data_IF_428236953064
#
_entry.id   IF_428236953064
#
_cell.length_a   1.000
_cell.length_b   1.000
_cell.length_c   1.000
_cell.angle_alpha   90.00
_cell.angle_beta   90.00
_cell.angle_gamma   90.00
#
_symmetry.space_group_name_H-M   'P 1'
#
loop_
_entity.id
_entity.type
_entity.pdbx_description
1 polymer ?
#
# COMPACT_ATOMS: atom_id res chain seq x y z
N UNK A 1 -92.36 -13.47 8.89
CA UNK A 1 -91.88 -13.77 7.13
C UNK A 1 -90.36 -13.66 7.04
N UNK A 2 -89.96 -14.82 7.40
CA UNK A 2 -88.49 -15.61 7.14
C UNK A 2 -88.19 -16.03 5.88
N UNK A 3 -87.09 -15.75 5.01
CA UNK A 3 -86.80 -16.25 4.07
C UNK A 3 -86.18 -17.89 3.83
N UNK A 4 -86.25 -18.52 2.94
CA UNK A 4 -85.76 -19.88 3.11
C UNK A 4 -84.84 -20.31 2.14
N UNK A 5 -83.42 -20.46 2.30
CA UNK A 5 -82.40 -21.23 1.24
C UNK A 5 -82.59 -23.00 0.87
N UNK A 6 -82.35 -22.61 -0.38
CA UNK A 6 -82.17 -23.76 -1.06
C UNK A 6 -80.91 -24.02 -1.32
N UNK A 7 -80.28 -25.49 -1.16
CA UNK A 7 -79.71 -26.39 -1.43
C UNK A 7 -78.80 -26.51 -2.92
N UNK A 8 -77.43 -27.04 -2.69
CA UNK A 8 -76.62 -27.02 -3.62
C UNK A 8 -76.31 -28.26 -4.79
N UNK A 9 -75.56 -28.13 -5.61
CA UNK A 9 -75.51 -28.48 -6.88
C UNK A 9 -73.70 -28.76 -7.08
N UNK A 10 -73.61 -30.20 -7.44
CA UNK A 10 -71.92 -30.39 -7.69
C UNK A 10 -71.81 -30.53 -9.43
N UNK A 11 -70.37 -30.11 -9.45
CA UNK A 11 -69.66 -29.81 -10.83
C UNK A 11 -68.76 -31.35 -11.04
N UNK A 12 -68.51 -31.57 -11.81
CA UNK A 12 -67.66 -32.79 -12.23
C UNK A 12 -66.68 -31.77 -12.47
N UNK A 13 -65.37 -32.92 -12.92
CA UNK A 13 -63.84 -32.77 -13.59
C UNK A 13 -64.22 -33.30 -15.13
N UNK A 14 -63.62 -32.51 -15.70
CA UNK A 14 -62.62 -33.34 -16.80
C UNK A 14 -61.21 -32.90 -17.31
N UNK A 15 -59.98 -33.59 -18.27
CA UNK A 15 -59.07 -32.99 -18.03
C UNK A 15 -58.45 -33.19 -19.09
N UNK A 16 -57.06 -32.45 -19.03
CA UNK A 16 -56.14 -32.66 -20.00
C UNK A 16 -55.65 -31.67 -21.28
N UNK A 17 -54.96 -31.14 -21.67
CA UNK A 17 -53.54 -31.39 -22.49
C UNK A 17 -52.83 -30.44 -22.47
N UNK A 18 -51.33 -30.33 -21.83
CA UNK A 18 -50.25 -29.13 -22.42
C UNK A 18 -49.10 -30.02 -22.28
N UNK A 19 -48.59 -29.31 -23.90
CA UNK A 19 -46.97 -30.26 -24.76
C UNK A 19 -46.28 -29.26 -24.27
N UNK A 20 -45.35 -30.01 -23.94
CA UNK A 20 -44.16 -29.62 -23.32
C UNK A 20 -42.69 -29.35 -24.88
N UNK A 21 -42.39 -28.43 -24.58
CA UNK A 21 -41.50 -27.99 -25.68
C UNK A 21 -40.02 -28.35 -24.91
N UNK A 22 -39.04 -29.31 -25.62
CA UNK A 22 -37.65 -29.22 -24.51
C UNK A 22 -36.83 -28.38 -25.35
N UNK A 23 -36.41 -27.21 -24.47
CA UNK A 23 -34.64 -26.40 -24.87
C UNK A 23 -34.18 -26.93 -24.43
N UNK A 24 -32.83 -27.73 -24.59
CA UNK A 24 -32.10 -28.06 -24.66
C UNK A 24 -30.85 -27.05 -24.93
N UNK A 25 -30.88 -25.90 -23.63
CA UNK A 25 -29.28 -25.17 -23.40
C UNK A 25 -28.32 -26.02 -23.06
N UNK A 26 -27.49 -25.85 -24.05
CA UNK A 26 -26.49 -26.49 -23.62
C UNK A 26 -25.46 -25.56 -23.16
N UNK A 27 -25.34 -24.77 -21.40
CA UNK A 27 -24.92 -24.10 -20.90
C UNK A 27 -23.27 -24.47 -20.80
N UNK A 28 -22.74 -24.35 -21.80
CA UNK A 28 -20.87 -24.48 -21.31
C UNK A 28 -20.52 -22.87 -20.57
N UNK A 29 -20.46 -23.84 -19.22
CA UNK A 29 -20.19 -22.65 -18.14
C UNK A 29 -18.27 -22.96 -18.88
N UNK A 30 -17.72 -22.09 -19.19
CA UNK A 30 -16.39 -21.56 -19.46
C UNK A 30 -15.76 -21.61 -18.24
N UNK A 31 -16.04 -22.67 -17.14
CA UNK A 31 -14.79 -22.69 -15.74
C UNK A 31 -13.74 -22.34 -16.24
N UNK A 32 -12.81 -21.24 -16.64
CA UNK A 32 -11.70 -20.94 -16.84
C UNK A 32 -11.02 -21.48 -15.07
N UNK A 33 -9.62 -21.45 -14.99
CA UNK A 33 -8.78 -21.79 -14.18
C UNK A 33 -9.33 -21.33 -12.80
N UNK A 34 -9.99 -21.61 -11.58
CA UNK A 34 -10.43 -20.80 -10.43
C UNK A 34 -9.12 -20.40 -10.16
N UNK A 35 -8.42 -19.05 -10.17
CA UNK A 35 -7.79 -18.53 -9.44
C UNK A 35 -7.68 -18.97 -7.88
N UNK A 36 -6.90 -19.45 -7.64
CA UNK A 36 -7.07 -19.83 -5.76
C UNK A 36 -6.73 -18.29 -5.12
N UNK A 37 -7.53 -18.07 -4.01
CA UNK A 37 -7.35 -16.87 -3.63
C UNK A 37 -5.81 -16.27 -2.89
N UNK A 38 -5.50 -15.72 -2.55
CA UNK A 38 -4.51 -14.94 -1.74
C UNK A 38 -4.49 -15.68 -0.96
N UNK A 39 -2.57 -15.83 -0.33
CA UNK A 39 -2.43 -16.32 1.12
C UNK A 39 -2.70 -15.75 2.61
N UNK A 40 -2.25 -16.23 3.60
CA UNK A 40 -2.81 -15.79 4.75
C UNK A 40 -1.13 -14.64 4.56
N UNK A 41 -1.04 -12.98 5.25
CA UNK A 41 -0.11 -11.95 5.69
C UNK A 41 0.62 -13.02 6.71
N UNK A 42 2.31 -13.43 6.50
CA UNK A 42 3.02 -14.20 7.51
C UNK A 42 3.30 -12.93 8.50
N UNK A 43 4.42 -12.97 9.47
CA UNK A 43 4.99 -11.83 10.25
C UNK A 43 4.05 -11.17 10.90
N UNK A 44 2.53 -11.33 11.08
CA UNK A 44 1.95 -10.32 11.40
C UNK A 44 2.68 -10.18 13.21
N UNK A 45 2.55 -8.80 13.32
CA UNK A 45 2.70 -8.19 14.86
C UNK A 45 1.67 -6.98 15.12
N UNK A 46 1.42 -6.98 16.10
CA UNK A 46 0.93 -5.55 17.02
C UNK A 46 1.43 -5.04 17.85
N UNK A 47 1.46 -3.61 17.91
CA UNK A 47 2.51 -3.25 19.12
C UNK A 47 1.68 -2.16 19.60
N UNK A 48 2.04 -1.56 20.68
CA UNK A 48 1.24 -0.70 21.62
C UNK A 48 1.82 1.21 20.95
N UNK A 49 1.30 1.40 20.17
CA UNK A 49 1.53 2.78 19.86
C UNK A 49 1.57 4.08 20.66
N UNK A 50 0.42 3.92 21.04
CA UNK A 50 0.22 5.07 22.27
C UNK A 50 -0.96 3.80 22.95
N UNK A 51 -1.82 4.70 24.04
CA UNK A 51 -3.02 4.26 25.43
C UNK A 51 -3.89 4.07 24.23
N UNK A 52 -4.05 4.93 23.04
CA UNK A 52 -5.24 4.85 22.48
C UNK A 52 -5.04 3.98 20.34
N UNK A 53 -3.87 4.09 20.34
CA UNK A 53 -3.13 3.47 18.93
C UNK A 53 -2.71 1.79 19.59
N UNK A 54 -2.44 1.31 18.04
CA UNK A 54 -1.77 0.02 17.86
C UNK A 54 -1.41 -0.25 16.48
N UNK A 55 0.08 -0.24 16.45
CA UNK A 55 0.69 -0.40 15.22
C UNK A 55 0.57 -1.92 14.72
N UNK A 56 -0.49 -2.56 14.25
CA UNK A 56 -0.54 -3.73 12.97
C UNK A 56 0.36 -3.96 11.60
N UNK A 57 1.78 -4.91 11.77
CA UNK A 57 2.66 -4.61 10.94
C UNK A 57 2.76 -6.24 10.22
N UNK A 58 2.31 -6.35 8.91
CA UNK A 58 2.80 -7.84 8.79
C UNK A 58 3.76 -7.88 7.06
N UNK A 59 4.13 -9.04 6.50
CA UNK A 59 5.01 -9.29 5.26
C UNK A 59 4.07 -10.22 4.27
N UNK A 60 4.29 -9.40 3.60
CA UNK A 60 3.54 -9.57 1.94
C UNK A 60 3.13 -11.55 2.43
N UNK A 61 2.23 -12.32 1.99
CA UNK A 61 2.08 -13.59 1.52
C UNK A 61 2.81 -14.37 0.84
N UNK A 62 3.74 -15.50 1.08
CA UNK A 62 4.25 -16.05 0.10
C UNK A 62 3.58 -16.17 -1.54
N UNK A 63 4.63 -16.45 -2.56
CA UNK A 63 3.96 -16.73 -3.67
C UNK A 63 2.48 -17.19 -4.03
N UNK A 64 1.48 -16.94 -4.72
CA UNK A 64 0.23 -17.15 -4.85
C UNK A 64 -0.51 -15.69 -5.63
N UNK A 65 -1.51 -16.00 -5.68
CA UNK A 65 -2.27 -14.86 -6.51
C UNK A 65 -1.97 -13.44 -5.69
N UNK A 66 -2.21 -12.33 -6.94
CA UNK A 66 -2.08 -11.26 -6.84
C UNK A 66 -2.90 -10.75 -5.50
N UNK A 67 -1.72 -9.41 -4.62
CA UNK A 67 -2.16 -8.79 -3.87
C UNK A 67 -2.49 -7.20 -3.82
N UNK A 68 -3.89 -7.29 -4.51
CA UNK A 68 -4.90 -5.84 -4.42
C UNK A 68 -4.30 -4.98 -3.35
N UNK A 69 -4.87 -6.08 -2.40
CA UNK A 69 -5.17 -4.66 -0.99
C UNK A 69 -5.46 -6.52 0.59
N UNK A 70 -5.21 -5.20 1.35
CA UNK A 70 -5.15 -6.08 2.80
C UNK A 70 -6.39 -5.61 3.52
N UNK A 71 -6.97 -6.67 4.42
CA UNK A 71 -8.26 -6.37 5.35
C UNK A 71 -7.98 -6.49 7.00
N UNK A 72 -7.50 -5.33 7.62
CA UNK A 72 -7.58 -5.65 9.09
C UNK A 72 -8.37 -5.83 9.74
N UNK A 73 -8.65 -6.75 11.10
CA UNK A 73 -9.57 -6.90 11.50
C UNK A 73 -8.91 -6.91 13.19
N UNK A 74 -9.94 -6.20 14.11
CA UNK A 74 -10.20 -6.75 15.65
C UNK A 74 -10.86 -7.05 15.84
N UNK A 75 -10.66 -8.60 16.17
CA UNK A 75 -11.27 -9.68 16.49
C UNK A 75 -12.58 -9.93 15.31
N UNK A 76 -13.62 -9.85 14.93
CA UNK A 76 -14.30 -10.14 14.04
C UNK A 76 -14.43 -9.05 13.40
N UNK A 77 -14.30 -7.88 13.58
CA UNK A 77 -14.60 -6.51 13.50
C UNK A 77 -13.54 -6.01 11.82
N UNK A 78 -14.16 -5.94 11.37
CA UNK A 78 -12.90 -4.83 9.83
C UNK A 78 -13.13 -3.47 10.68
N UNK A 79 -11.53 -3.48 10.73
CA UNK A 79 -11.30 -1.77 11.00
C UNK A 79 -10.36 -0.68 9.94
N UNK A 80 -9.87 -1.64 9.26
CA UNK A 80 -9.17 -1.01 7.94
C UNK A 80 -9.30 -2.13 6.60
N UNK A 81 -9.10 -1.28 5.57
CA UNK A 81 -8.92 -1.70 4.16
C UNK A 81 -7.99 -1.13 3.50
N UNK A 82 -6.49 -1.33 3.22
CA UNK A 82 -5.59 -0.94 2.26
C UNK A 82 -4.59 -1.21 1.06
N UNK A 83 -4.17 -0.61 0.46
CA UNK A 83 -3.68 -1.28 -0.71
C UNK A 83 -2.89 -2.57 -0.53
N UNK A 84 -2.31 -3.36 -1.67
CA UNK A 84 -1.47 -4.22 -1.34
C UNK A 84 -0.30 -3.89 -0.97
N UNK A 85 0.85 -2.44 -1.04
CA UNK A 85 1.62 -2.08 -0.84
C UNK A 85 1.58 -1.00 0.28
N UNK A 86 1.01 -1.57 0.91
CA UNK A 86 1.12 -0.90 2.95
C UNK A 86 1.08 -2.39 3.49
N UNK A 87 2.17 -2.68 4.67
CA UNK A 87 2.94 -3.75 5.24
C UNK A 87 2.60 -3.19 6.76
N UNK A 88 1.74 -2.03 6.97
CA UNK A 88 1.34 -1.54 8.10
C UNK A 88 0.21 -0.37 8.13
N UNK A 89 -0.74 -0.49 9.46
CA UNK A 89 -1.47 0.54 9.88
C UNK A 89 -1.18 0.88 11.51
N UNK A 90 -1.98 2.22 11.52
CA UNK A 90 -2.38 2.58 12.88
C UNK A 90 -3.67 2.51 13.31
N UNK A 91 -4.02 1.78 13.93
CA UNK A 91 -5.26 1.44 14.39
C UNK A 91 -5.85 2.35 15.44
N UNK A 92 -6.10 3.64 15.20
CA UNK A 92 -6.29 4.49 16.39
C UNK A 92 -8.17 4.17 17.20
N UNK A 93 -8.00 5.21 18.01
CA UNK A 93 -9.37 5.38 19.34
C UNK A 93 -9.73 4.18 19.76
N UNK A 94 -8.19 3.48 20.19
CA UNK A 94 -8.58 2.46 21.48
C UNK A 94 -8.56 3.00 22.79
N UNK A 95 -9.03 1.69 23.07
CA UNK A 95 -9.32 2.15 25.02
C UNK A 95 -8.21 1.98 25.46
N UNK A 96 -7.79 2.99 26.48
CA UNK A 96 -6.88 2.47 27.46
C UNK A 96 -6.62 1.18 28.38
N UNK A 97 -6.06 0.26 28.36
CA UNK A 97 -5.26 -0.57 29.78
C UNK A 97 -6.47 -1.69 28.78
N UNK A 98 -6.55 -1.82 27.33
CA UNK A 98 -7.68 -2.68 27.24
C UNK A 98 -6.53 -3.87 26.03
N UNK A 99 -6.84 -5.22 26.36
CA UNK A 99 -6.22 -6.22 25.16
C UNK A 99 -7.01 -6.13 23.98
N UNK A 100 -6.50 -6.25 23.22
CA UNK A 100 -6.53 -6.05 21.75
C UNK A 100 -5.91 -7.41 20.75
N UNK A 101 -6.69 -8.22 20.02
CA UNK A 101 -6.17 -9.05 18.71
C UNK A 101 -7.21 -8.88 17.61
N UNK A 102 -5.49 -8.68 16.49
CA UNK A 102 -5.86 -8.48 15.26
C UNK A 102 -5.22 -9.57 14.57
N UNK A 103 -5.79 -9.49 13.26
CA UNK A 103 -5.82 -10.88 12.08
C UNK A 103 -5.85 -9.68 10.78
N UNK A 104 -4.56 -9.97 9.89
CA UNK A 104 -4.87 -9.50 8.69
C UNK A 104 -5.07 -10.62 7.38
N UNK A 105 -5.91 -10.01 6.23
CA UNK A 105 -6.04 -10.95 5.21
C UNK A 105 -5.36 -10.05 3.81
N UNK A 106 -5.04 -11.26 2.96
CA UNK A 106 -5.08 -10.53 1.69
C UNK A 106 -5.92 -10.76 0.68
N UNK A 107 -6.43 -9.46 -0.25
CA UNK A 107 -7.50 -9.58 -1.28
C UNK A 107 -7.03 -9.58 -2.59
N UNK A 108 -7.13 -10.08 -3.25
CA UNK A 108 -6.90 -9.91 -4.66
C UNK A 108 -7.32 -8.80 -5.46
N UNK A 109 -7.58 -8.34 -6.77
CA UNK A 109 -7.94 -7.41 -7.96
C UNK A 109 -9.68 -8.11 -8.06
N UNK A 110 -10.01 -8.71 -7.58
CA UNK A 110 -11.08 -9.45 -7.68
C UNK A 110 -12.24 -9.32 -6.47
N UNK A 111 -11.16 -8.68 -5.55
CA UNK A 111 -11.94 -8.77 -4.04
C UNK A 111 -12.32 -9.92 -3.06
N UNK A 112 -11.42 -11.10 -3.75
CA UNK A 112 -11.48 -12.14 -2.83
C UNK A 112 -10.89 -12.18 -1.82
N UNK A 113 -10.98 -12.76 -0.62
CA UNK A 113 -10.07 -12.47 0.53
C UNK A 113 -9.56 -13.84 0.74
N UNK A 114 -8.19 -13.99 1.01
CA UNK A 114 -7.52 -14.97 1.64
C UNK A 114 -8.04 -15.13 2.93
N UNK A 115 -7.55 -16.45 3.40
CA UNK A 115 -7.22 -17.21 5.10
C UNK A 115 -7.15 -15.88 5.98
N UNK A 116 -7.71 -15.85 7.24
CA UNK A 116 -6.93 -15.09 8.23
C UNK A 116 -5.33 -15.18 8.40
N UNK A 117 -4.50 -14.27 8.86
CA UNK A 117 -3.32 -14.43 9.48
C UNK A 117 -3.25 -15.19 10.86
N UNK A 118 -2.31 -15.49 11.67
CA UNK A 118 -2.50 -15.58 12.76
C UNK A 118 -2.74 -14.63 13.55
N UNK A 119 -3.29 -14.81 14.86
CA UNK A 119 -4.19 -13.52 15.18
C UNK A 119 -2.93 -13.33 16.55
N UNK A 120 -2.65 -11.86 16.63
CA UNK A 120 -2.12 -11.39 17.37
C UNK A 120 -2.45 -10.51 18.76
N UNK A 121 -1.99 -10.95 19.62
CA UNK A 121 -2.46 -10.06 21.05
C UNK A 121 -1.78 -8.99 21.19
N UNK A 122 -2.45 -7.58 21.91
CA UNK A 122 -1.52 -6.81 22.02
C UNK A 122 -2.55 -6.47 23.49
N UNK A 123 -2.19 -5.45 24.68
CA UNK A 123 -2.76 -4.40 25.66
C UNK A 123 -2.05 -2.88 25.12
N UNK A 124 -3.11 -2.14 24.99
CA UNK A 124 -2.55 -0.57 25.10
C UNK A 124 -2.44 -0.22 26.47
N UNK A 125 -1.04 0.50 26.75
CA UNK A 125 -0.84 1.40 27.91
C UNK A 125 -2.05 2.20 28.62
N UNK A 126 -1.58 2.25 29.78
CA UNK A 126 -2.44 3.41 30.68
C UNK A 126 -2.18 4.10 29.68
N UNK A 127 -3.32 5.85 30.19
CA UNK A 127 -3.49 6.38 29.54
C UNK A 127 -3.04 7.46 30.65
N UNK A 128 -2.63 8.28 30.94
CA UNK A 128 -2.77 9.51 32.16
C UNK A 128 -2.74 11.05 31.54
N UNK A 129 -3.64 11.64 31.97
CA UNK A 129 -4.79 12.45 31.11
C UNK A 129 -4.03 14.07 31.27
N UNK A 130 -2.33 14.02 31.30
CA UNK A 130 -1.75 15.62 31.48
C UNK A 130 -0.23 15.22 31.22
N UNK A 131 0.24 14.12 30.41
CA UNK A 131 1.37 14.41 29.86
C UNK A 131 1.34 14.48 28.73
N UNK A 132 2.67 16.09 28.39
CA UNK A 132 2.70 16.57 27.29
C UNK A 132 4.22 16.52 27.23
N UNK A 133 5.42 16.02 28.14
CA UNK A 133 6.59 15.87 27.65
C UNK A 133 6.85 14.67 26.76
N UNK A 134 7.53 15.22 26.24
CA UNK A 134 7.82 13.60 24.88
C UNK A 134 9.72 13.00 25.48
N UNK A 135 9.23 11.86 25.03
CA UNK A 135 10.28 11.15 25.31
C UNK A 135 11.84 11.87 24.92
N UNK A 136 12.82 11.49 25.56
CA UNK A 136 14.22 11.60 25.11
C UNK A 136 14.75 11.12 23.88
N UNK A 137 15.50 11.71 23.24
CA UNK A 137 15.42 11.25 22.16
C UNK A 137 16.44 9.79 22.24
N UNK A 138 16.17 8.72 20.93
CA UNK A 138 16.88 7.41 21.30
C UNK A 138 18.05 7.56 21.15
N UNK A 139 19.38 7.37 21.39
CA UNK A 139 20.78 7.52 21.64
C UNK A 139 21.26 6.57 20.70
N UNK A 140 22.08 7.02 20.29
CA UNK A 140 23.25 5.98 19.03
C UNK A 140 22.51 4.69 18.29
N UNK A 141 21.54 4.98 17.40
CA UNK A 141 21.30 4.63 16.32
C UNK A 141 22.26 4.35 15.69
N UNK A 142 22.74 3.44 15.26
CA UNK A 142 23.92 2.41 14.57
C UNK A 142 23.28 0.57 14.31
N UNK A 143 23.44 0.41 13.13
CA UNK A 143 23.79 -1.32 12.49
C UNK A 143 24.34 -1.45 11.31
N UNK A 144 23.70 -2.62 10.57
CA UNK A 144 24.28 -2.55 9.60
C UNK A 144 23.49 -3.36 8.52
N UNK A 145 23.92 -3.25 7.45
CA UNK A 145 23.33 -4.81 6.39
C UNK A 145 22.97 -5.71 6.83
N UNK A 146 22.16 -6.58 6.63
CA UNK A 146 21.94 -8.04 6.84
C UNK A 146 21.50 -8.70 5.54
N UNK A 147 22.38 -9.16 4.70
CA UNK A 147 22.72 -9.16 3.38
C UNK A 147 21.73 -7.98 2.04
N UNK A 148 21.16 -8.37 1.60
CA UNK A 148 20.57 -7.44 0.13
C UNK A 148 19.51 -7.14 0.41
N UNK A 149 18.29 -8.06 1.34
CA UNK A 149 17.20 -7.33 1.91
C UNK A 149 16.20 -7.40 3.36
N UNK A 150 17.57 -6.81 3.64
CA UNK A 150 17.22 -6.68 5.06
C UNK A 150 18.49 -5.68 6.02
N UNK A 151 18.01 -5.09 7.21
CA UNK A 151 19.15 -3.97 8.28
C UNK A 151 18.64 -4.85 9.55
N UNK A 152 19.61 -4.71 10.37
CA UNK A 152 19.21 -4.95 11.56
C UNK A 152 20.00 -3.48 12.00
N UNK A 153 19.06 -2.99 13.15
CA UNK A 153 19.11 -1.46 13.79
C UNK A 153 19.09 -1.73 15.25
N UNK A 154 20.18 -0.64 15.60
CA UNK A 154 20.17 -1.20 17.38
C UNK A 154 20.06 0.53 17.81
N UNK A 155 19.76 0.53 19.18
CA UNK A 155 19.43 2.20 19.59
C UNK A 155 19.46 1.92 21.24
N UNK A 156 20.75 3.06 21.81
CA UNK A 156 19.92 3.38 23.14
C UNK A 156 18.43 3.79 23.51
N UNK A 157 17.97 3.24 24.33
CA UNK A 157 16.45 3.42 25.42
C UNK A 157 16.50 4.58 25.78
N UNK A 158 15.46 5.40 25.23
CA UNK A 158 14.51 6.44 25.41
C UNK A 158 14.25 6.14 27.38
N UNK A 159 13.92 7.58 27.64
CA UNK A 159 13.45 7.51 29.13
C UNK A 159 12.42 8.53 28.38
N UNK A 160 11.32 8.29 30.35
CA UNK A 160 10.35 9.51 29.68
C UNK A 160 9.48 9.41 31.43
N UNK A 161 8.69 10.45 31.88
CA UNK A 161 8.63 10.73 33.18
C UNK A 161 7.53 9.68 33.18
N UNK A 162 6.64 9.81 32.51
CA UNK A 162 5.76 8.36 32.48
C UNK A 162 6.16 6.82 32.13
N UNK A 163 6.11 6.87 30.87
CA UNK A 163 7.03 5.66 29.90
C UNK A 163 6.82 5.72 28.75
N UNK A 164 7.94 5.38 28.07
CA UNK A 164 8.27 5.01 26.78
C UNK A 164 6.50 4.21 26.32
N UNK A 165 6.04 4.13 25.23
CA UNK A 165 5.25 3.09 24.83
C UNK A 165 6.03 2.30 23.80
N UNK A 166 6.36 2.82 22.38
CA UNK A 166 7.27 2.49 21.43
C UNK A 166 7.89 3.20 20.70
N UNK A 167 8.60 2.56 19.85
CA UNK A 167 9.93 3.23 19.17
C UNK A 167 9.45 3.04 17.66
N UNK A 168 9.18 4.14 16.62
CA UNK A 168 8.84 4.36 15.70
C UNK A 168 10.29 4.98 14.56
N UNK A 169 10.30 3.83 13.26
CA UNK A 169 11.69 3.50 12.73
C UNK A 169 11.00 4.05 11.52
N UNK A 170 11.96 5.62 10.96
CA UNK A 170 11.43 6.13 9.55
C UNK A 170 12.87 5.82 8.90
N UNK A 171 12.35 5.54 7.59
CA UNK A 171 13.29 5.80 6.35
C UNK A 171 13.09 7.00 5.65
N UNK A 172 13.90 7.32 5.77
CA UNK A 172 13.53 8.93 4.89
C UNK A 172 12.51 9.94 4.66
N UNK A 173 11.95 9.59 6.20
CA UNK A 173 11.34 10.45 6.75
C UNK A 173 10.05 9.53 7.01
N UNK A 174 9.87 8.19 6.33
CA UNK A 174 8.27 7.59 6.01
C UNK A 174 8.78 7.07 7.79
N UNK A 175 7.33 6.36 8.33
CA UNK A 175 7.38 5.29 9.29
C UNK A 175 7.12 4.02 8.47
N UNK A 176 8.27 3.33 8.57
CA UNK A 176 8.35 2.02 8.29
C UNK A 176 8.13 1.08 9.46
N UNK A 177 8.28 1.10 10.29
CA UNK A 177 8.41 0.09 11.36
C UNK A 177 7.53 0.43 12.42
N UNK A 178 7.34 -0.42 13.54
CA UNK A 178 7.33 0.10 15.31
C UNK A 178 7.63 -0.71 15.89
N UNK A 179 8.40 -0.27 17.35
CA UNK A 179 8.92 -2.04 18.58
C UNK A 179 8.25 -1.31 19.07
N UNK A 180 7.77 -2.41 20.30
CA UNK A 180 7.80 -2.04 21.55
C UNK A 180 8.70 -1.62 22.58
N UNK A 181 7.95 -0.46 23.82
CA UNK A 181 8.18 0.15 24.70
C UNK A 181 9.69 -0.33 25.08
N UNK A 182 10.21 -1.92 25.15
CA UNK A 182 11.50 -2.14 25.48
C UNK A 182 12.64 -2.35 24.53
N UNK A 183 12.01 -2.37 23.47
CA UNK A 183 12.80 -2.69 22.38
C UNK A 183 14.18 -1.54 22.06
N UNK A 184 15.51 -2.31 21.90
CA UNK A 184 16.56 -1.41 21.65
C UNK A 184 16.90 -1.94 20.11
N UNK A 185 16.46 -2.97 19.66
CA UNK A 185 16.67 -3.19 18.33
C UNK A 185 15.95 -3.64 17.34
N UNK A 186 15.98 -3.71 16.14
CA UNK A 186 15.06 -4.23 15.35
C UNK A 186 15.52 -4.90 13.84
N UNK A 187 15.00 -5.52 13.23
CA UNK A 187 15.45 -5.74 11.90
C UNK A 187 14.36 -5.38 10.84
N UNK A 188 14.72 -4.77 9.87
CA UNK A 188 13.85 -3.95 8.95
C UNK A 188 14.37 -4.57 7.75
N UNK A 189 12.94 -5.24 7.29
CA UNK A 189 13.19 -6.19 5.88
C UNK A 189 12.16 -5.48 4.97
N UNK A 190 12.23 -6.32 3.68
CA UNK A 190 11.78 -5.70 2.10
C UNK A 190 12.68 -4.40 2.04
N UNK A 191 14.26 -4.67 2.04
CA UNK A 191 14.62 -3.72 1.47
C UNK A 191 15.48 -4.09 0.59
N UNK A 192 15.71 -3.10 -0.96
CA UNK A 192 16.03 -3.80 -2.19
C UNK A 192 17.87 -3.34 -1.72
N UNK A 193 18.06 -4.84 -2.61
CA UNK A 193 19.43 -4.89 -2.88
C UNK A 193 20.58 -3.81 -3.43
N UNK A 194 21.88 -3.51 -3.26
CA UNK A 194 22.80 -2.54 -3.90
C UNK A 194 22.12 -1.02 -3.29
N UNK A 195 21.43 -0.32 -2.20
CA UNK A 195 20.65 0.48 -1.93
C UNK A 195 20.80 0.99 -0.64
N UNK A 196 20.99 2.72 -0.75
CA UNK A 196 21.77 3.14 0.07
C UNK A 196 20.30 4.05 1.00
N UNK A 197 20.48 3.10 2.15
CA UNK A 197 19.12 3.76 3.05
C UNK A 197 19.89 5.13 4.14
N UNK A 198 18.49 5.41 4.55
CA UNK A 198 18.84 6.31 5.77
C UNK A 198 17.81 6.40 6.99
N UNK A 199 17.98 5.45 7.89
CA UNK A 199 16.91 5.13 8.82
C UNK A 199 17.30 6.40 10.28
N UNK A 200 15.69 6.70 10.89
CA UNK A 200 16.11 7.12 11.89
C UNK A 200 15.30 6.48 12.97
N UNK A 201 15.18 6.51 13.88
CA UNK A 201 14.37 6.76 15.19
C UNK A 201 13.79 7.27 16.42
N UNK A 202 12.45 7.44 16.61
CA UNK A 202 11.87 8.42 17.33
C UNK A 202 11.03 7.99 18.58
N UNK A 203 11.34 7.74 20.18
CA UNK A 203 10.38 7.15 20.66
C UNK A 203 9.39 8.08 20.97
N UNK A 204 8.24 7.22 21.30
CA UNK A 204 6.97 7.56 21.41
C UNK A 204 6.18 7.12 22.75
N UNK A 205 5.57 8.13 23.61
CA UNK A 205 5.02 7.84 25.02
C UNK A 205 3.54 7.26 25.10
N UNK A 206 2.47 7.23 26.06
CA UNK A 206 1.50 6.83 26.08
C UNK A 206 0.23 7.36 25.51
N UNK A 207 0.58 8.87 25.81
CA UNK A 207 0.22 9.79 25.20
C UNK A 207 0.06 10.98 23.77
N UNK A 208 0.84 9.83 22.83
CA UNK A 208 1.29 10.53 21.37
C UNK A 208 2.24 11.22 21.42
N UNK A 209 2.65 11.62 22.25
CA UNK A 209 3.97 12.57 22.51
C UNK A 209 5.40 12.39 21.74
N UNK A 210 6.23 12.49 20.84
CA UNK A 210 6.96 12.00 20.32
C UNK A 210 8.48 12.47 20.69
N UNK A 211 9.23 12.03 20.47
CA UNK A 211 10.75 12.71 20.91
C UNK A 211 11.15 13.24 19.27
N UNK A 212 12.43 14.06 19.50
CA UNK A 212 12.67 14.38 18.53
C UNK A 212 13.57 12.98 17.94
N UNK A 213 13.84 12.72 16.41
CA UNK A 213 14.89 11.41 15.56
C UNK A 213 16.07 11.56 16.20
N UNK A 214 16.79 10.81 16.68
CA UNK A 214 18.03 10.17 16.33
C UNK A 214 18.69 10.68 15.61
N UNK A 215 20.33 10.17 16.01
CA UNK A 215 21.11 10.46 14.54
C UNK A 215 20.55 9.55 13.44
N UNK A 216 20.56 10.26 12.00
CA UNK A 216 20.37 9.16 10.79
C UNK A 216 21.36 8.58 10.18
N UNK A 217 21.19 6.80 10.34
CA UNK A 217 22.05 6.19 9.97
C UNK A 217 22.22 5.77 8.56
N UNK A 218 23.09 6.15 7.48
CA UNK A 218 23.23 5.31 6.61
C UNK A 218 23.76 4.13 6.43
N UNK A 219 22.93 3.55 5.54
CA UNK A 219 23.83 1.97 5.23
C UNK A 219 23.30 1.40 3.91
N UNK A 220 24.49 0.76 3.52
CA UNK A 220 23.91 0.12 2.09
C UNK A 220 23.82 -0.92 2.39
N UNK A 221 22.71 -1.79 1.60
CA UNK A 221 22.50 -3.17 1.75
C UNK A 221 23.05 -3.67 0.17
N UNK A 222 23.64 -5.14 0.79
CA UNK A 222 24.56 -5.77 0.23
C UNK A 222 23.95 -6.05 -1.31
N UNK A 223 24.84 -6.20 -2.49
CA UNK A 223 24.44 -6.69 -3.68
C UNK A 223 23.66 -7.94 -3.57
N UNK A 224 22.58 -7.75 -5.12
CA UNK A 224 22.22 -9.08 -4.67
C UNK A 224 20.99 -9.53 -6.02
N UNK A 225 20.52 -10.34 -6.26
CA UNK A 225 19.58 -10.60 -7.22
C UNK A 225 18.28 -9.77 -7.52
N UNK A 226 18.50 -8.79 -8.30
CA UNK A 226 17.55 -7.35 -8.30
C UNK A 226 16.50 -8.07 -8.07
N UNK A 227 15.58 -7.17 -7.73
CA UNK A 227 14.11 -7.60 -7.73
C UNK A 227 13.26 -7.93 -8.83
N UNK A 228 12.41 -9.29 -9.23
CA UNK A 228 12.16 -8.77 -10.46
C UNK A 228 11.01 -7.69 -10.82
N UNK A 229 10.30 -7.11 -9.92
CA UNK A 229 9.71 -5.89 -10.41
C UNK A 229 10.86 -5.02 -10.63
N UNK A 230 10.49 -4.65 -12.05
CA UNK A 230 11.11 -3.08 -11.90
C UNK A 230 10.98 -2.05 -11.53
N UNK A 231 12.02 -1.58 -11.35
CA UNK A 231 11.67 -0.57 -10.48
C UNK A 231 11.51 0.81 -11.01
N UNK A 232 12.07 0.59 -12.51
CA UNK A 232 11.44 2.06 -14.17
C UNK A 232 9.26 2.13 -14.20
N UNK A 233 9.48 3.23 -14.14
CA UNK A 233 7.87 3.00 -15.16
C UNK A 233 7.60 2.31 -16.05
N UNK A 234 6.47 1.68 -16.11
CA UNK A 234 6.51 0.76 -17.57
C UNK A 234 5.47 1.75 -18.47
N UNK A 235 5.16 0.79 -19.40
CA UNK A 235 4.12 1.29 -20.79
C UNK A 235 4.10 2.69 -20.81
N UNK A 236 5.49 3.23 -20.67
CA UNK A 236 5.95 5.16 -20.32
C UNK A 236 5.63 5.29 -21.82
N UNK A 237 5.04 6.53 -22.28
CA UNK A 237 4.35 7.14 -23.47
C UNK A 237 4.58 8.71 -23.28
N UNK A 238 5.38 9.24 -24.52
CA UNK A 238 5.16 10.98 -24.49
C UNK A 238 4.92 11.31 -25.63
N UNK A 239 3.23 11.42 -25.89
CA UNK A 239 2.67 11.96 -27.12
C UNK A 239 2.81 13.55 -27.51
N UNK A 240 3.17 14.18 -28.57
CA UNK A 240 2.72 15.76 -28.80
C UNK A 240 1.11 15.69 -29.15
N UNK A 241 1.11 16.84 -28.68
CA UNK A 241 -0.59 17.54 -28.39
C UNK A 241 -0.53 19.06 -28.80
N UNK A 242 -1.44 19.76 -30.29
CA UNK A 242 -2.02 21.03 -30.12
C UNK A 242 -2.60 21.29 -29.37
N UNK A 243 -2.73 22.44 -28.92
CA UNK A 243 -4.10 23.42 -28.11
C UNK A 243 -3.80 24.81 -28.30
N UNK A 244 -4.57 25.53 -28.36
CA UNK A 244 -4.36 26.45 -29.02
C UNK A 244 -3.53 27.34 -29.32
N UNK A 245 -3.06 26.57 -30.73
CA UNK A 245 -2.04 27.36 -31.17
C UNK A 245 -0.36 27.37 -30.79
N UNK A 246 -0.54 26.30 -29.70
CA UNK A 246 1.15 25.27 -29.00
C UNK A 246 1.13 24.16 -28.83
N UNK A 247 1.94 23.50 -28.40
CA UNK A 247 1.97 22.23 -28.55
C UNK A 247 2.75 21.87 -26.87
N UNK A 248 2.14 20.70 -26.17
CA UNK A 248 2.23 20.14 -25.18
C UNK A 248 2.36 18.87 -25.60
N UNK A 249 3.56 18.19 -24.38
CA UNK A 249 3.57 16.91 -24.48
C UNK A 249 3.04 16.34 -23.20
N UNK A 250 2.27 15.45 -23.61
CA UNK A 250 1.11 14.72 -22.74
C UNK A 250 2.22 13.54 -22.52
N UNK A 251 2.31 12.68 -21.06
CA UNK A 251 2.77 11.77 -20.28
C UNK A 251 2.21 10.55 -19.85
N UNK A 252 2.28 9.40 -20.22
CA UNK A 252 1.12 8.59 -19.31
C UNK A 252 2.18 7.58 -19.15
N UNK A 253 2.15 6.56 -18.16
CA UNK A 253 2.94 5.49 -17.44
C UNK A 253 2.37 4.68 -16.85
N UNK A 254 2.63 3.33 -16.80
CA UNK A 254 2.21 2.87 -15.53
C UNK A 254 3.23 3.06 -14.23
N UNK A 255 2.94 3.17 -12.79
CA UNK A 255 3.97 2.61 -11.31
C UNK A 255 4.39 1.71 -11.42
N UNK A 256 6.21 2.28 -11.11
CA UNK A 256 6.58 0.72 -10.82
C UNK A 256 5.99 -0.20 -9.81
N UNK A 257 6.00 -1.24 -9.49
CA UNK A 257 5.32 -2.63 -8.78
C UNK A 257 6.38 -2.05 -7.17
N UNK A 258 5.75 -0.88 -6.46
CA UNK A 258 6.38 -1.05 -5.11
C UNK A 258 5.60 -1.26 -4.16
N UNK A 259 6.50 -1.89 -3.18
CA UNK A 259 6.35 -2.06 -2.15
C UNK A 259 5.54 -0.71 -1.04
N UNK A 260 4.91 0.10 -1.82
CA UNK A 260 4.57 1.54 -1.13
C UNK A 260 4.00 2.13 -1.80
N UNK A 261 3.66 3.71 -1.53
CA UNK A 261 2.88 4.37 -3.15
C UNK A 261 3.65 5.23 -3.66
N UNK A 262 4.23 5.26 -4.76
CA UNK A 262 4.56 5.96 -5.44
C UNK A 262 4.11 7.34 -5.32
N UNK A 263 4.49 8.16 -4.74
CA UNK A 263 4.00 9.91 -4.86
C UNK A 263 4.45 10.86 -5.79
N UNK A 264 5.96 10.22 -6.43
CA UNK A 264 7.00 11.72 -6.82
C UNK A 264 7.33 10.97 -7.83
N UNK A 265 7.80 11.78 -9.04
CA UNK A 265 8.30 11.07 -10.19
C UNK A 265 9.26 12.13 -10.76
N UNK A 266 10.67 11.70 -11.13
CA UNK A 266 11.19 13.04 -11.54
C UNK A 266 11.52 12.72 -12.93
N UNK A 267 10.99 13.85 -13.99
CA UNK A 267 10.91 14.29 -15.11
C UNK A 267 12.16 14.16 -15.83
N UNK A 268 12.78 13.92 -16.65
CA UNK A 268 14.08 13.88 -17.59
C UNK A 268 13.85 14.72 -18.61
N UNK A 269 14.10 15.88 -19.02
CA UNK A 269 13.88 16.46 -20.68
C UNK A 269 15.15 16.90 -21.09
N UNK A 270 15.40 16.31 -22.70
CA UNK A 270 16.67 16.30 -23.15
C UNK A 270 18.23 16.20 -22.24
N UNK A 271 18.11 15.29 -21.44
CA UNK A 271 19.12 14.47 -21.13
C UNK A 271 19.70 15.58 -19.48
N UNK A 272 19.12 16.70 -19.55
CA UNK A 272 20.02 17.59 -18.55
C UNK A 272 18.64 18.41 -17.65
N UNK A 273 17.85 18.74 -18.40
CA UNK A 273 16.31 19.28 -17.39
C UNK A 273 15.95 18.68 -16.63
N UNK A 274 15.45 18.76 -15.28
CA UNK A 274 14.86 17.64 -14.59
C UNK A 274 13.82 18.40 -14.06
N UNK A 275 12.43 18.33 -13.93
CA UNK A 275 11.51 18.34 -13.55
C UNK A 275 10.69 17.38 -12.26
N UNK A 276 10.57 17.93 -10.82
CA UNK A 276 9.90 16.99 -10.27
C UNK A 276 7.74 16.96 -10.13
N UNK A 277 7.41 15.75 -10.18
CA UNK A 277 6.26 15.73 -10.50
C UNK A 277 6.00 15.15 -8.69
N UNK A 278 4.58 15.85 -8.41
CA UNK A 278 4.77 14.93 -6.57
C UNK A 278 3.31 15.16 -6.78
N UNK A 279 2.60 14.30 -6.37
CA UNK A 279 0.79 14.29 -5.83
C UNK A 279 0.80 14.64 -3.99
N UNK A 280 0.12 16.11 -4.30
CA UNK A 280 -0.10 16.11 -2.89
C UNK A 280 -1.32 15.30 -1.73
N UNK A 281 -1.49 14.32 -2.64
CA UNK A 281 -2.60 13.25 -2.37
C UNK A 281 -2.40 12.52 -2.57
N UNK A 282 -3.79 11.69 -2.85
CA UNK A 282 -3.68 9.84 -3.06
C UNK A 282 -2.80 9.98 -4.72
N UNK A 283 -2.11 9.32 -4.93
CA UNK A 283 -2.01 9.45 -6.73
C UNK A 283 -2.95 8.37 -7.25
N UNK A 284 -3.15 8.74 -8.67
CA UNK A 284 -4.08 8.17 -8.84
C UNK A 284 -3.72 6.16 -9.40
N UNK A 285 -5.05 5.11 -9.03
CA UNK A 285 -4.96 4.02 -9.46
C UNK A 285 -4.87 3.79 -10.34
N UNK A 286 -3.97 2.50 -10.81
CA UNK A 286 -3.59 2.55 -12.24
C UNK A 286 -2.51 3.77 -13.13
N UNK A 287 -3.09 3.64 -14.59
CA UNK A 287 -2.06 4.63 -15.48
C UNK A 287 -2.01 6.06 -14.96
N UNK A 288 -0.99 6.41 -14.56
CA UNK A 288 -0.71 7.91 -14.30
C UNK A 288 -0.76 8.45 -15.58
N UNK A 289 -0.94 10.12 -15.56
CA UNK A 289 -0.76 10.69 -16.61
C UNK A 289 -0.05 12.19 -16.26
N UNK A 290 0.24 12.94 -17.11
CA UNK A 290 0.91 14.37 -16.89
C UNK A 290 1.07 15.02 -17.95
N UNK A 291 0.94 16.27 -18.46
CA UNK A 291 0.83 16.76 -19.53
C UNK A 291 1.99 18.38 -18.95
N UNK A 292 2.75 18.79 -19.84
CA UNK A 292 3.29 20.13 -19.88
C UNK A 292 3.26 21.02 -21.37
N UNK A 293 3.32 22.07 -20.92
CA UNK A 293 3.77 23.21 -22.26
C UNK A 293 5.44 22.67 -22.65
N UNK A 294 5.42 22.25 -24.10
CA UNK A 294 6.45 22.19 -24.57
C UNK A 294 6.99 23.63 -25.24
N UNK A 295 6.15 23.75 -26.42
CA UNK A 295 6.40 24.89 -27.30
C UNK A 295 5.25 25.75 -27.82
N UNK A 296 5.50 26.84 -28.88
CA UNK A 296 4.93 27.29 -30.06
C UNK A 296 5.21 26.66 -31.20
N UNK A 297 6.70 26.64 -31.26
CA UNK A 297 7.22 26.23 -32.68
C UNK A 297 6.70 24.52 -33.00
N UNK A 298 6.34 23.90 -34.34
CA UNK A 298 6.17 22.98 -34.86
C UNK A 298 7.86 22.17 -35.29
N UNK A 299 7.80 21.18 -35.04
CA UNK A 299 9.29 20.35 -35.33
C UNK A 299 10.31 20.26 -34.43
N UNK A 300 9.69 20.99 -33.09
CA UNK A 300 10.56 20.98 -31.96
C UNK A 300 11.37 19.50 -31.29
N UNK A 301 11.95 18.89 -31.21
CA UNK A 301 12.49 17.65 -30.83
C UNK A 301 12.89 18.05 -29.51
N UNK A 302 12.41 16.31 -28.47
CA UNK A 302 12.05 16.64 -27.13
C UNK A 302 12.69 15.08 -27.04
N UNK A 303 13.47 14.63 -26.10
CA UNK A 303 13.93 13.62 -25.19
C UNK A 303 13.42 13.62 -23.62
N UNK A 304 12.33 12.58 -23.52
CA UNK A 304 12.19 12.49 -22.25
C UNK A 304 12.11 11.04 -21.86
N UNK A 305 11.94 10.80 -20.73
CA UNK A 305 12.39 9.92 -19.84
C UNK A 305 12.18 9.93 -18.15
N UNK A 306 11.24 9.30 -17.34
CA UNK A 306 11.17 9.27 -16.25
C UNK A 306 11.40 8.54 -15.04
N UNK A 307 11.50 8.79 -13.65
CA UNK A 307 11.78 7.36 -12.92
C UNK A 307 11.28 7.49 -11.84
N UNK A 308 11.00 7.50 -10.75
CA UNK A 308 10.19 6.99 -10.02
C UNK A 308 10.51 7.42 -8.78
N UNK A 309 10.23 8.35 -7.54
CA UNK A 309 10.41 8.26 -6.03
C UNK A 309 10.06 7.24 -5.41
N UNK A 310 10.98 5.75 -5.16
CA UNK A 310 10.21 4.56 -4.38
C UNK A 310 9.84 4.91 -2.91
N UNK A 311 9.19 4.47 -2.83
CA UNK A 311 8.82 4.05 -1.24
C UNK A 311 9.48 4.45 0.07
N UNK A 312 11.44 4.31 -0.31
CA UNK A 312 12.27 3.90 0.95
C UNK A 312 13.04 5.66 0.38
N UNK A 313 12.57 6.35 -0.25
CA UNK A 313 13.14 7.77 -0.70
C UNK A 313 13.98 7.58 -1.89
N UNK A 314 14.47 6.69 -2.12
CA UNK A 314 15.51 6.46 -3.45
C UNK A 314 14.67 6.72 -4.65
N UNK A 315 15.52 6.99 -5.62
CA UNK A 315 14.88 7.03 -6.82
C UNK A 315 15.23 5.78 -7.73
N UNK A 316 14.09 4.91 -8.67
CA UNK A 316 14.23 4.07 -9.50
C UNK A 316 15.11 3.95 -10.75
N UNK A 317 14.74 3.14 -11.44
CA UNK A 317 15.43 3.64 -12.88
C UNK A 317 14.45 4.07 -13.93
N UNK A 318 15.39 4.47 -14.78
CA UNK A 318 14.38 5.27 -15.89
C UNK A 318 13.53 4.18 -16.73
N UNK A 319 12.68 5.29 -16.86
CA UNK A 319 11.98 4.46 -17.91
C UNK A 319 12.33 4.71 -19.46
N UNK A 320 12.52 3.95 -20.36
CA UNK A 320 13.03 3.69 -21.96
C UNK A 320 13.25 5.35 -22.46
N UNK A 321 13.96 5.96 -22.60
CA UNK A 321 13.74 7.19 -23.38
C UNK A 321 12.62 7.23 -24.68
N UNK A 322 11.66 8.23 -24.63
CA UNK A 322 10.94 8.47 -25.88
C UNK A 322 11.29 10.07 -26.57
N UNK A 323 11.30 10.05 -27.57
CA UNK A 323 11.52 10.89 -28.79
C UNK A 323 9.92 11.14 -28.97
N UNK A 324 10.07 12.84 -29.01
CA UNK A 324 8.65 13.28 -29.61
C UNK A 324 8.86 14.62 -29.91
N UNK A 325 8.45 14.72 -31.36
CA UNK A 325 8.20 15.84 -32.59
C UNK A 325 7.18 16.53 -32.22
N UNK A 326 6.85 17.98 -31.49
CA UNK A 326 5.87 18.82 -31.91
C UNK A 326 5.17 19.14 -33.10
N UNK A 327 3.94 18.75 -33.21
CA UNK A 327 3.12 18.68 -34.06
C UNK A 327 3.39 17.51 -35.03
N UNK A 328 4.14 16.25 -34.66
CA UNK A 328 3.53 15.05 -35.31
C UNK A 328 2.91 13.92 -34.50
N UNK A 329 2.15 13.17 -35.59
CA UNK A 329 1.54 11.90 -35.10
C UNK A 329 2.57 10.75 -34.03
N UNK A 330 2.17 10.42 -32.93
CA UNK A 330 3.05 9.37 -32.49
C UNK A 330 3.19 8.36 -33.46
N UNK A 331 4.70 7.64 -33.74
CA UNK A 331 5.03 6.68 -34.11
C UNK A 331 4.29 5.57 -33.60
N UNK A 332 3.67 4.50 -34.08
CA UNK A 332 3.14 3.47 -33.44
C UNK A 332 4.29 2.38 -33.80
#
# INVERSE_FOLDING_TARGET
MRRIPPHRIPLRALPLCAAAFLLTSCGWTDDGPSVAPPAAPIGVTAEAGSSSTVHVMWNRPGPGAEVEGYSVYQGEKLVKELPGEQYMVDISGLKPSASYSFTVRARDDRGTLGPRSRAVKVTTPRFKKADKKPPTVPGELKGDARGARSALLTWKSSTDDQAVASYDIYQSGTKIHSAGAKATRTVVTGLRPGTDYTFTVKARDASDNSSAASNALRLTTAEGAADARGTAPTEFEAVSREEDGSYHIDLSWNPPETDGVVMQYRIQLNREQTTSLVWGGNPPKGRAKHSFYADREKGVTYRVRIQAMLPDGTFGEYSPERVVVTGEAPKR
#
